data_IF_046793750526
#
_entry.id   IF_046793750526
#
_cell.length_a   1.000
_cell.length_b   1.000
_cell.length_c   1.000
_cell.angle_alpha   90.00
_cell.angle_beta   90.00
_cell.angle_gamma   90.00
#
_symmetry.space_group_name_H-M   'P 1'
#
loop_
_entity.id
_entity.type
_entity.pdbx_description
1 polymer ?
#
# COMPACT_ATOMS: atom_id res chain seq x y z
N UNK A 1 -73.04 0.39 -4.34
CA UNK A 1 -72.49 -0.92 -4.22
C UNK A 1 -71.10 -0.63 -4.56
N UNK A 2 -70.29 -0.35 -4.05
CA UNK A 2 -69.38 -1.05 -2.96
C UNK A 2 -68.55 -1.42 -4.34
N UNK A 3 -67.16 -1.08 -4.78
CA UNK A 3 -66.42 -0.75 -4.29
C UNK A 3 -65.19 -1.93 -4.27
N UNK A 4 -63.81 -2.37 -4.55
CA UNK A 4 -62.63 -2.94 -4.90
C UNK A 4 -62.45 -3.75 -6.10
N UNK A 5 -61.64 -3.45 -6.91
CA UNK A 5 -60.76 -3.50 -7.88
C UNK A 5 -59.42 -3.91 -7.35
N UNK A 6 -58.84 -4.62 -6.40
CA UNK A 6 -57.90 -5.30 -6.14
C UNK A 6 -56.61 -5.16 -7.59
N UNK A 7 -55.66 -4.42 -7.85
CA UNK A 7 -54.95 -4.40 -9.04
C UNK A 7 -53.83 -4.87 -8.65
N UNK A 8 -53.22 -6.02 -8.24
CA UNK A 8 -51.86 -6.73 -8.16
C UNK A 8 -51.06 -5.83 -8.56
N UNK A 9 -50.29 -5.30 -7.60
CA UNK A 9 -48.91 -4.54 -8.52
C UNK A 9 -48.16 -5.68 -8.53
N UNK A 10 -47.86 -6.34 -10.18
CA UNK A 10 -46.15 -6.88 -10.18
C UNK A 10 -44.87 -6.01 -9.60
N UNK A 11 -44.43 -6.26 -8.46
CA UNK A 11 -43.09 -5.79 -8.12
C UNK A 11 -42.31 -6.50 -8.71
N UNK A 12 -41.37 -6.17 -9.97
CA UNK A 12 -40.34 -6.29 -11.01
C UNK A 12 -39.32 -6.98 -9.52
N UNK A 13 -39.25 -7.67 -9.07
CA UNK A 13 -37.70 -8.00 -8.05
C UNK A 13 -36.54 -8.22 -9.16
N UNK A 14 -36.23 -7.06 -9.37
CA UNK A 14 -35.02 -7.19 -9.90
C UNK A 14 -33.88 -8.37 -9.07
N UNK A 15 -34.38 -9.43 -9.67
CA UNK A 15 -33.23 -10.35 -9.24
C UNK A 15 -31.66 -9.81 -10.23
N UNK A 16 -30.77 -9.01 -9.06
CA UNK A 16 -29.34 -9.06 -9.53
C UNK A 16 -29.25 -10.47 -10.28
N UNK A 17 -28.77 -11.39 -11.34
CA UNK A 17 -28.50 -12.41 -11.70
C UNK A 17 -26.90 -12.58 -10.81
N UNK A 18 -26.43 -12.98 -10.10
CA UNK A 18 -25.37 -13.49 -9.88
C UNK A 18 -24.30 -13.66 -11.34
N UNK A 19 -23.41 -12.95 -11.71
CA UNK A 19 -22.70 -13.31 -12.93
C UNK A 19 -21.88 -14.46 -12.57
N UNK A 20 -21.90 -15.01 -13.38
CA UNK A 20 -21.15 -16.59 -13.15
C UNK A 20 -19.88 -16.57 -12.38
N UNK A 21 -19.88 -17.64 -11.41
CA UNK A 21 -18.33 -17.26 -10.76
C UNK A 21 -17.70 -18.11 -11.90
N UNK A 22 -16.89 -17.52 -12.49
CA UNK A 22 -15.60 -17.84 -13.28
C UNK A 22 -14.38 -18.79 -12.32
N UNK A 23 -14.66 -19.51 -13.54
CA UNK A 23 -13.59 -20.72 -12.54
C UNK A 23 -11.91 -20.68 -13.06
N UNK A 24 -11.43 -20.09 -11.68
CA UNK A 24 -9.87 -19.75 -11.97
C UNK A 24 -9.10 -20.58 -12.09
N UNK A 25 -8.18 -20.99 -12.99
CA UNK A 25 -7.23 -21.59 -13.34
C UNK A 25 -5.84 -21.50 -12.44
N UNK A 26 -5.40 -22.10 -11.26
CA UNK A 26 -4.57 -21.67 -10.59
C UNK A 26 -3.42 -22.27 -10.96
N UNK A 27 -2.16 -21.80 -11.56
CA UNK A 27 -0.97 -22.47 -11.54
C UNK A 27 -0.01 -22.03 -10.69
N UNK A 28 0.32 -22.79 -10.25
CA UNK A 28 1.28 -22.77 -9.03
C UNK A 28 2.62 -22.07 -9.75
N UNK A 29 3.27 -21.37 -9.05
CA UNK A 29 4.76 -20.99 -8.85
C UNK A 29 5.62 -21.59 -7.58
N UNK A 30 5.76 -22.64 -7.82
CA UNK A 30 6.36 -23.69 -6.61
C UNK A 30 7.75 -23.15 -6.32
N UNK A 31 8.77 -22.15 -7.03
CA UNK A 31 9.56 -21.26 -6.46
C UNK A 31 9.14 -20.95 -5.52
N UNK A 32 8.34 -19.65 -5.73
CA UNK A 32 7.34 -19.04 -4.48
C UNK A 32 7.02 -19.35 -3.45
N UNK A 33 6.19 -20.51 -3.43
CA UNK A 33 5.97 -21.44 -2.31
C UNK A 33 6.42 -21.93 -1.22
N UNK A 34 7.59 -22.41 -2.24
CA UNK A 34 8.96 -22.77 -1.54
C UNK A 34 9.80 -21.84 -0.47
N UNK A 35 10.13 -20.32 -1.42
CA UNK A 35 10.71 -19.68 -0.96
C UNK A 35 10.33 -18.77 0.40
N UNK A 36 8.81 -18.92 0.32
CA UNK A 36 8.09 -17.99 1.56
C UNK A 36 7.70 -19.28 2.71
N UNK A 37 7.51 -20.14 2.28
CA UNK A 37 7.57 -21.24 2.98
C UNK A 37 8.87 -20.90 4.04
N UNK A 38 10.21 -20.76 3.09
CA UNK A 38 11.55 -20.93 4.26
C UNK A 38 11.27 -19.91 4.74
N UNK A 39 11.09 -18.46 3.97
CA UNK A 39 10.98 -17.49 4.72
C UNK A 39 10.39 -17.07 6.24
N UNK A 40 9.21 -18.22 6.63
CA UNK A 40 8.55 -18.09 7.73
C UNK A 40 8.99 -19.23 9.00
N UNK A 41 9.55 -20.32 8.29
CA UNK A 41 10.32 -21.12 9.01
C UNK A 41 11.41 -20.66 10.06
N UNK A 42 12.47 -19.88 8.87
CA UNK A 42 13.67 -19.20 9.34
C UNK A 42 13.03 -18.47 9.92
N UNK A 43 12.23 -17.28 10.28
CA UNK A 43 11.79 -16.40 10.66
C UNK A 43 11.26 -16.69 11.84
N UNK A 44 10.54 -17.84 11.95
CA UNK A 44 9.90 -18.41 13.40
C UNK A 44 11.29 -18.64 14.02
N UNK A 45 12.70 -19.36 13.45
CA UNK A 45 13.54 -19.78 14.53
C UNK A 45 14.10 -18.06 14.78
N UNK A 46 13.87 -17.36 13.58
CA UNK A 46 14.93 -16.18 14.35
C UNK A 46 14.04 -15.86 15.71
N UNK A 47 12.60 -15.76 15.75
CA UNK A 47 11.98 -15.54 16.37
C UNK A 47 11.88 -16.20 17.91
N UNK A 48 12.44 -17.49 18.02
CA UNK A 48 13.15 -17.87 18.90
C UNK A 48 14.26 -17.18 19.44
N UNK A 49 14.99 -17.33 18.59
CA UNK A 49 16.67 -17.02 18.99
C UNK A 49 16.97 -15.07 19.66
N UNK A 50 15.87 -15.20 19.17
CA UNK A 50 15.86 -13.67 19.94
C UNK A 50 15.46 -13.70 20.95
N UNK A 51 14.34 -14.13 21.48
CA UNK A 51 13.90 -14.64 23.02
C UNK A 51 14.94 -15.95 23.62
N UNK A 52 15.75 -16.78 23.10
CA UNK A 52 16.68 -17.04 23.69
C UNK A 52 18.00 -16.97 24.30
N UNK A 53 18.35 -16.31 22.96
CA UNK A 53 20.04 -16.23 22.92
C UNK A 53 20.40 -14.54 22.55
N UNK A 54 19.64 -13.96 22.17
CA UNK A 54 20.22 -12.61 21.13
C UNK A 54 20.67 -11.98 22.19
N UNK A 55 21.23 -10.62 21.99
CA UNK A 55 21.29 -9.26 22.83
C UNK A 55 20.44 -8.75 22.36
N UNK A 56 20.32 -8.11 23.38
CA UNK A 56 18.93 -6.57 23.17
C UNK A 56 19.55 -6.01 22.28
N UNK A 57 21.17 -5.48 22.18
CA UNK A 57 21.39 -5.01 21.09
C UNK A 57 20.97 -5.56 19.55
N UNK A 58 20.92 -6.33 19.38
CA UNK A 58 20.41 -7.00 18.09
C UNK A 58 18.96 -7.18 17.96
N UNK A 59 18.16 -7.19 19.27
CA UNK A 59 16.29 -6.96 19.10
C UNK A 59 16.36 -5.46 18.66
N UNK A 60 17.15 -4.61 19.39
CA UNK A 60 16.88 -3.39 19.19
C UNK A 60 17.36 -3.01 17.57
N UNK A 61 18.23 -3.40 17.16
CA UNK A 61 18.49 -3.15 15.73
C UNK A 61 17.91 -3.81 14.75
N UNK A 62 17.24 -5.04 14.91
CA UNK A 62 15.79 -5.83 14.12
C UNK A 62 15.31 -4.73 13.96
N UNK A 63 14.35 -4.54 15.18
CA UNK A 63 13.10 -3.08 15.06
C UNK A 63 13.48 -1.85 14.74
N UNK A 64 14.42 -1.49 14.47
CA UNK A 64 14.92 0.11 13.76
C UNK A 64 15.29 -1.02 12.29
N UNK A 65 15.82 -1.59 11.97
CA UNK A 65 16.03 -1.59 10.83
C UNK A 65 14.09 -2.31 10.19
N UNK A 66 13.57 -2.95 10.92
CA UNK A 66 12.30 -3.04 10.54
C UNK A 66 11.08 -1.54 10.14
N UNK A 67 11.88 -0.99 10.66
CA UNK A 67 10.86 0.47 10.76
C UNK A 67 11.43 1.31 9.61
N UNK A 68 12.73 1.38 9.24
CA UNK A 68 13.28 1.62 8.45
C UNK A 68 12.91 1.13 6.64
N UNK A 69 12.80 -0.63 7.06
CA UNK A 69 12.63 -1.31 5.67
C UNK A 69 10.97 -0.54 5.65
N UNK A 70 10.01 -0.75 6.42
CA UNK A 70 8.58 -0.09 5.88
C UNK A 70 8.62 1.47 5.71
N UNK A 71 9.34 2.13 5.86
CA UNK A 71 9.98 3.51 5.10
C UNK A 71 10.09 3.27 3.97
N UNK A 72 11.28 2.44 3.75
CA UNK A 72 11.49 2.11 1.96
C UNK A 72 10.28 1.92 1.32
N UNK A 73 9.21 1.06 1.95
CA UNK A 73 7.90 0.52 0.92
C UNK A 73 7.20 1.72 1.35
N UNK A 74 6.41 2.48 2.57
CA UNK A 74 5.55 3.47 2.43
C UNK A 74 6.22 4.61 1.99
N UNK A 75 6.97 5.21 2.22
CA UNK A 75 7.68 6.84 1.88
C UNK A 75 8.22 6.59 0.08
N UNK A 76 8.58 5.64 -0.34
CA UNK A 76 9.32 5.07 -1.14
C UNK A 76 8.51 4.32 -2.52
N UNK A 77 8.24 2.93 -2.35
CA UNK A 77 7.53 2.42 -3.16
C UNK A 77 5.99 2.88 -3.85
N UNK A 78 5.73 3.18 -2.53
CA UNK A 78 4.29 3.31 -2.29
C UNK A 78 4.30 5.04 -3.14
N UNK A 79 4.28 6.06 -1.47
CA UNK A 79 3.96 7.48 -2.44
C UNK A 79 4.84 8.27 -2.99
N UNK A 80 5.97 7.68 -3.10
CA UNK A 80 7.14 8.73 -4.09
C UNK A 80 6.40 7.35 -5.43
N UNK A 81 6.81 6.59 -5.74
CA UNK A 81 6.99 5.85 -7.26
C UNK A 81 5.59 5.67 -7.57
N UNK A 82 4.78 4.93 -6.50
CA UNK A 82 3.72 4.12 -7.17
C UNK A 82 2.48 5.56 -7.75
N UNK A 83 2.33 6.21 -6.39
CA UNK A 83 1.35 7.35 -6.99
C UNK A 83 1.73 8.93 -6.74
N UNK A 84 3.63 8.99 -6.96
CA UNK A 84 3.43 10.40 -7.41
C UNK A 84 3.11 11.57 -6.00
N UNK A 85 2.79 11.47 -5.06
CA UNK A 85 2.45 12.35 -3.98
C UNK A 85 3.15 13.33 -3.67
N UNK A 86 4.34 12.87 -3.62
CA UNK A 86 5.35 13.93 -3.87
C UNK A 86 6.82 14.17 -4.61
N UNK A 87 7.52 14.75 -4.60
CA UNK A 87 8.57 14.51 -5.35
C UNK A 87 9.91 15.06 -4.62
N UNK A 88 11.31 14.16 -4.67
CA UNK A 88 11.92 13.65 -4.11
C UNK A 88 13.85 14.23 -4.94
N UNK A 89 14.34 14.19 -3.88
CA UNK A 89 15.67 15.25 -4.78
C UNK A 89 16.78 13.84 -4.16
N UNK A 90 17.51 13.77 -5.21
CA UNK A 90 18.82 12.49 -5.51
C UNK A 90 19.17 12.05 -3.67
N UNK A 91 19.35 12.36 -2.82
CA UNK A 91 19.78 11.96 -1.75
C UNK A 91 18.86 11.05 -1.16
N UNK A 92 17.64 11.45 -1.30
CA UNK A 92 16.60 11.09 -0.63
C UNK A 92 16.22 9.57 -1.27
N UNK A 93 16.08 9.83 -2.68
CA UNK A 93 15.68 8.54 -3.69
C UNK A 93 16.85 7.61 -3.24
N UNK A 94 18.12 7.78 -2.87
CA UNK A 94 19.11 6.88 -3.00
C UNK A 94 19.17 6.09 -1.75
N UNK A 95 18.66 7.22 -0.60
CA UNK A 95 18.31 6.40 1.09
C UNK A 95 17.02 6.03 0.58
N UNK A 96 16.09 5.73 0.06
CA UNK A 96 14.62 5.23 -0.01
C UNK A 96 14.91 4.06 -0.85
N UNK A 97 16.08 4.01 -1.66
CA UNK A 97 16.14 2.76 -2.10
C UNK A 97 16.88 1.86 -1.64
N UNK A 98 17.77 2.35 -0.66
CA UNK A 98 18.56 1.26 0.99
C UNK A 98 17.65 0.92 1.43
N UNK A 99 16.29 1.75 2.23
CA UNK A 99 15.19 1.59 2.99
C UNK A 99 14.41 -0.05 2.19
N UNK A 100 13.81 0.38 1.10
CA UNK A 100 13.05 -0.20 0.34
C UNK A 100 13.92 -1.98 -0.10
N UNK A 101 15.32 -1.94 -0.36
CA UNK A 101 15.82 -2.88 -0.46
C UNK A 101 16.19 -3.92 1.15
N UNK A 102 16.10 -2.90 1.81
CA UNK A 102 15.67 -3.83 3.58
C UNK A 102 14.19 -4.72 3.83
N UNK A 103 13.23 -4.40 2.77
CA UNK A 103 12.08 -4.73 2.71
C UNK A 103 12.40 -6.22 2.04
N UNK A 104 12.96 -6.36 1.48
CA UNK A 104 13.31 -7.67 -0.07
C UNK A 104 11.88 -7.81 -0.82
N UNK A 105 10.85 -6.87 -0.47
CA UNK A 105 10.14 -7.56 -1.19
C UNK A 105 10.12 -7.41 -3.12
N UNK A 106 11.10 -7.94 -3.28
CA UNK A 106 11.37 -7.53 -4.67
C UNK A 106 11.65 -5.86 -4.76
N UNK A 107 12.09 -5.57 -6.19
CA UNK A 107 13.04 -4.17 -6.53
C UNK A 107 11.55 -2.91 -6.88
N UNK A 108 11.76 -1.79 -6.32
CA UNK A 108 10.62 -0.69 -5.98
C UNK A 108 10.23 -0.40 -7.28
N UNK A 109 10.74 -0.85 -8.52
CA UNK A 109 9.79 -0.78 -9.82
C UNK A 109 8.83 -1.85 -9.99
N UNK A 110 8.94 -3.10 -9.75
CA UNK A 110 7.61 -4.13 -9.99
C UNK A 110 6.95 -3.90 -8.92
N UNK A 111 7.48 -3.43 -7.57
CA UNK A 111 5.99 -3.06 -6.35
C UNK A 111 5.53 -1.92 -7.04
N UNK A 112 5.91 -0.68 -7.51
CA UNK A 112 5.09 0.37 -8.17
C UNK A 112 4.55 -0.03 -9.63
N UNK A 113 4.87 -0.39 -10.16
CA UNK A 113 3.43 -0.98 -11.46
C UNK A 113 2.63 -1.82 -10.51
N UNK A 114 2.87 -2.93 -10.13
CA UNK A 114 2.08 -3.84 -9.56
C UNK A 114 0.72 -2.91 -8.55
N UNK A 115 1.08 -1.80 -7.94
CA UNK A 115 0.40 -1.49 -6.97
C UNK A 115 -0.16 -0.05 -7.99
N UNK A 116 0.53 0.16 -9.17
CA UNK A 116 -0.62 0.95 -9.90
C UNK A 116 -2.01 0.01 -10.38
N UNK A 117 -1.03 -0.83 -10.72
CA UNK A 117 -2.48 -1.86 -11.60
C UNK A 117 -3.32 -2.14 -10.16
N UNK A 118 -2.73 -2.48 -9.03
CA UNK A 118 -4.11 -2.44 -7.79
C UNK A 118 -5.04 -1.27 -7.29
N UNK A 119 -4.66 -0.36 -7.61
CA UNK A 119 -5.42 0.80 -7.61
C UNK A 119 -6.24 1.25 -9.13
N UNK A 120 -5.59 0.45 -10.21
CA UNK A 120 -6.31 1.10 -11.61
C UNK A 120 -7.52 0.11 -11.41
N UNK A 121 -7.32 -1.29 -10.80
CA UNK A 121 -8.61 -1.84 -11.01
C UNK A 121 -8.49 -2.93 -10.09
N UNK A 122 -8.86 -2.41 -8.04
CA UNK A 122 -8.82 -2.25 -7.34
C UNK A 122 -10.43 -3.17 -6.83
N UNK A 123 -9.80 -4.71 -6.81
CA UNK A 123 -11.15 -5.78 -6.25
C UNK A 123 -11.71 -6.08 -7.46
N UNK A 124 -11.07 -6.22 -8.84
CA UNK A 124 -11.36 -6.91 -9.89
C UNK A 124 -10.25 -7.93 -10.28
N UNK A 125 -11.03 -8.06 -11.45
CA UNK A 125 -10.22 -9.85 -12.20
C UNK A 125 -8.82 -9.16 -12.39
N UNK A 126 -8.45 -7.63 -12.93
CA UNK A 126 -7.33 -7.22 -12.96
C UNK A 126 -6.61 -6.80 -12.28
N UNK A 127 -7.06 -6.86 -10.74
CA UNK A 127 -6.26 -6.50 -9.60
C UNK A 127 -5.21 -7.70 -9.38
N UNK A 128 -4.25 -7.78 -8.94
CA UNK A 128 -2.61 -8.98 -8.94
C UNK A 128 -3.33 -9.40 -7.31
N UNK A 129 -3.55 -8.88 -6.67
CA UNK A 129 -4.16 -9.09 -5.47
C UNK A 129 -5.42 -9.04 -4.42
N UNK A 130 -6.52 -8.90 -5.84
CA UNK A 130 -7.93 -9.35 -5.28
C UNK A 130 -8.75 -9.72 -3.98
N UNK A 131 -9.16 -9.13 -3.52
CA UNK A 131 -9.53 -9.46 -2.14
C UNK A 131 -10.47 -10.12 -1.84
N UNK A 132 -11.62 -10.53 -2.93
CA UNK A 132 -13.07 -10.98 -3.55
C UNK A 132 -12.73 -12.45 -3.68
N UNK A 133 -11.19 -12.74 -3.55
CA UNK A 133 -10.76 -13.79 -3.83
C UNK A 133 -10.18 -14.92 -2.54
N UNK A 134 -10.19 -13.65 -1.13
CA UNK A 134 -10.28 -14.10 -0.17
C UNK A 134 -9.04 -13.75 0.70
N UNK A 135 -9.01 -13.31 2.04
CA UNK A 135 -8.13 -13.39 2.25
C UNK A 135 -6.76 -13.73 2.59
N UNK A 136 -6.67 -15.08 2.27
CA UNK A 136 -5.08 -15.80 1.84
C UNK A 136 -4.37 -14.87 0.70
N UNK A 137 -5.64 -15.45 -0.21
CA UNK A 137 -5.03 -14.99 -1.64
C UNK A 137 -4.63 -13.99 -1.49
N UNK A 138 -4.74 -12.59 -1.11
CA UNK A 138 -4.89 -10.94 -0.68
C UNK A 138 -3.59 -10.56 -0.02
N UNK A 139 -3.60 -11.25 1.10
CA UNK A 139 -2.70 -11.69 1.75
C UNK A 139 -1.68 -12.01 1.73
N UNK A 140 -1.09 -13.50 0.67
CA UNK A 140 0.24 -13.79 -0.02
C UNK A 140 -0.12 -15.17 -0.85
N UNK A 141 -1.66 -15.81 -1.30
CA UNK A 141 -1.42 -16.48 -2.27
C UNK A 141 -1.72 -16.33 -3.53
N UNK A 142 -1.45 -15.04 -3.74
CA UNK A 142 -1.48 -13.87 -5.14
C UNK A 142 0.08 -14.22 -5.61
N UNK A 143 1.27 -14.63 -4.79
CA UNK A 143 2.42 -14.38 -5.20
C UNK A 143 2.99 -16.07 -5.79
N UNK A 144 1.71 -16.57 -5.27
CA UNK A 144 2.09 -18.09 -5.47
C UNK A 144 1.49 -19.12 -6.91
N UNK A 145 1.10 -18.14 -7.78
CA UNK A 145 0.25 -18.38 -8.69
C UNK A 145 0.98 -17.48 -9.90
N UNK A 146 0.65 -17.85 -11.11
CA UNK A 146 1.06 -16.70 -11.90
C UNK A 146 0.07 -15.92 -12.23
N UNK A 147 -0.15 -14.65 -11.99
CA UNK A 147 -1.21 -13.57 -13.13
C UNK A 147 -2.07 -14.01 -13.89
N UNK A 148 -3.44 -13.49 -13.27
CA UNK A 148 -4.62 -13.93 -14.59
C UNK A 148 -4.33 -13.44 -15.72
N UNK A 149 -4.85 -13.54 -16.76
CA UNK A 149 -4.20 -12.91 -18.11
C UNK A 149 -4.98 -11.51 -18.00
N UNK A 150 -6.38 -11.42 -17.31
CA UNK A 150 -6.61 -9.74 -17.36
C UNK A 150 -5.71 -8.83 -16.53
N UNK A 151 -5.24 -9.54 -15.69
CA UNK A 151 -4.29 -8.73 -14.66
C UNK A 151 -2.78 -8.23 -15.59
N UNK A 152 -2.22 -9.25 -16.59
CA UNK A 152 -1.63 -9.49 -17.53
C UNK A 152 -1.72 -7.86 -18.77
N UNK A 153 -3.01 -8.52 -18.92
CA UNK A 153 -3.77 -7.60 -20.38
C UNK A 153 -3.87 -5.97 -19.61
N UNK A 154 -4.53 -5.53 -18.49
CA UNK A 154 -4.56 -4.60 -18.10
C UNK A 154 -2.94 -3.36 -17.27
N UNK A 155 -2.06 -4.79 -16.95
CA UNK A 155 -0.64 -4.09 -16.70
C UNK A 155 -0.09 -3.11 -17.62
N UNK A 156 -0.12 -3.61 -19.13
CA UNK A 156 0.04 -2.82 -20.55
C UNK A 156 -0.71 -2.02 -20.70
N UNK A 157 -1.41 -1.35 -19.96
CA UNK A 157 -2.77 -0.71 -20.02
C UNK A 157 -2.36 0.80 -19.11
N UNK A 158 -1.38 0.64 -18.79
CA UNK A 158 -1.26 1.64 -17.26
C UNK A 158 0.23 2.35 -17.67
N UNK A 159 0.26 3.83 -17.42
CA UNK A 159 1.70 4.18 -17.88
C UNK A 159 2.95 4.25 -17.00
N UNK A 160 3.82 3.73 -17.18
CA UNK A 160 5.28 3.60 -16.38
C UNK A 160 6.49 4.28 -16.88
N UNK A 161 6.01 5.56 -18.00
CA UNK A 161 7.46 6.20 -18.49
C UNK A 161 8.17 6.65 -17.64
N UNK A 162 7.23 7.33 -16.37
CA UNK A 162 8.26 8.08 -15.31
C UNK A 162 9.23 7.13 -14.57
N UNK A 163 8.70 5.77 -14.54
CA UNK A 163 9.35 5.04 -13.55
C UNK A 163 10.74 4.59 -14.37
N UNK A 164 10.30 4.88 -15.72
CA UNK A 164 11.17 3.66 -16.45
C UNK A 164 12.33 5.30 -16.84
N UNK A 165 11.93 6.38 -16.51
CA UNK A 165 13.08 7.98 -16.68
C UNK A 165 13.70 8.18 -15.47
N UNK A 166 13.28 7.08 -14.16
CA UNK A 166 14.02 7.30 -12.64
C UNK A 166 15.17 6.10 -13.30
N UNK A 167 16.66 7.35 -13.09
CA UNK A 167 17.50 6.21 -13.22
C UNK A 167 18.00 5.48 -12.37
N UNK A 168 17.70 6.13 -10.87
CA UNK A 168 17.83 5.13 -9.46
C UNK A 168 17.34 3.89 -9.38
N UNK A 169 15.75 4.30 -9.95
CA UNK A 169 14.72 3.26 -9.54
C UNK A 169 15.79 1.95 -10.57
N UNK A 170 15.81 2.44 -11.87
CA UNK A 170 15.86 1.65 -12.95
C UNK A 170 17.46 1.13 -12.49
N UNK A 171 18.50 1.20 -12.00
CA UNK A 171 19.49 0.71 -11.17
C UNK A 171 19.41 0.02 -10.54
N UNK A 172 19.05 0.55 -8.84
CA UNK A 172 18.14 -0.45 -8.06
C UNK A 172 16.98 -1.62 -8.97
N UNK A 173 16.60 -2.01 -10.05
CA UNK A 173 16.21 -2.76 -10.75
C UNK A 173 17.31 -3.79 -11.44
N UNK A 174 18.03 -3.04 -12.16
CA UNK A 174 19.05 -3.40 -12.98
C UNK A 174 20.08 -5.03 -11.79
N UNK A 175 20.86 -4.59 -10.63
CA UNK A 175 21.67 -5.01 -9.95
C UNK A 175 20.59 -5.56 -8.54
N UNK A 176 19.37 -5.34 -8.43
CA UNK A 176 18.36 -6.24 -7.35
C UNK A 176 18.66 -7.61 -6.89
N UNK A 177 18.90 -8.54 -7.82
CA UNK A 177 19.13 -10.10 -7.49
C UNK A 177 20.45 -10.02 -7.29
N UNK A 178 21.05 -9.38 -7.80
CA UNK A 178 22.62 -9.75 -8.27
C UNK A 178 23.62 -9.14 -6.80
N UNK A 179 23.10 -7.99 -6.40
CA UNK A 179 23.82 -6.98 -5.46
C UNK A 179 23.02 -6.28 -4.33
N UNK A 180 21.65 -5.70 -4.43
CA UNK A 180 21.24 -4.89 -3.15
C UNK A 180 20.56 -6.10 -2.04
N UNK A 181 19.54 -6.94 -2.98
CA UNK A 181 19.16 -8.05 -2.21
C UNK A 181 19.79 -9.01 -1.17
N UNK A 182 20.94 -9.70 -1.93
CA UNK A 182 21.84 -10.31 -1.05
C UNK A 182 23.02 -9.89 -0.52
N UNK A 183 23.30 -8.69 -0.49
CA UNK A 183 24.49 -7.31 0.08
C UNK A 183 24.00 -6.61 1.24
N UNK A 184 22.68 -5.57 0.37
CA UNK A 184 22.08 -4.93 1.37
C UNK A 184 21.21 -5.05 1.80
N UNK A 185 20.46 -5.91 1.48
CA UNK A 185 19.30 -6.67 1.97
C UNK A 185 19.31 -7.65 3.52
N UNK A 186 20.21 -8.21 2.84
CA UNK A 186 21.17 -9.26 3.48
C UNK A 186 22.03 -9.54 4.40
N UNK A 187 23.51 -9.52 3.61
CA UNK A 187 24.67 -9.36 4.13
C UNK A 187 25.04 -8.43 5.04
N UNK A 188 24.66 -7.08 4.89
CA UNK A 188 24.91 -5.85 5.59
C UNK A 188 24.31 -6.05 6.96
N UNK A 189 23.19 -6.43 6.96
CA UNK A 189 22.19 -6.00 8.10
C UNK A 189 22.87 -7.75 9.04
N UNK A 190 23.11 -8.77 8.57
CA UNK A 190 23.71 -9.69 9.41
C UNK A 190 25.28 -9.39 9.93
N UNK A 191 26.06 -8.72 9.06
CA UNK A 191 27.17 -8.60 9.39
C UNK A 191 27.48 -7.44 10.44
N UNK A 192 26.58 -6.47 10.77
CA UNK A 192 26.70 -5.48 11.49
C UNK A 192 26.46 -5.93 13.06
N UNK A 193 25.50 -6.61 13.46
CA UNK A 193 25.52 -7.02 14.84
C UNK A 193 26.64 -8.46 15.05
N UNK A 194 26.82 -8.94 14.07
CA UNK A 194 28.75 -9.59 14.31
C UNK A 194 29.21 -9.23 14.34
N UNK A 195 29.74 -7.59 14.01
CA UNK A 195 31.04 -7.54 13.76
C UNK A 195 31.20 -6.58 14.97
N UNK A 196 30.04 -5.66 15.71
CA UNK A 196 30.30 -4.37 16.30
C UNK A 196 30.01 -4.62 17.67
N UNK A 197 28.70 -5.42 18.11
CA UNK A 197 29.13 -5.67 19.33
C UNK A 197 28.68 -7.72 19.84
N UNK A 198 29.80 -8.50 18.91
CA UNK A 198 29.91 -9.54 19.39
C UNK A 198 29.30 -10.44 18.97
N UNK A 199 27.51 -9.85 18.61
CA UNK A 199 26.24 -11.35 18.44
C UNK A 199 26.89 -12.74 17.44
N UNK A 200 26.36 -13.66 18.03
CA UNK A 200 27.17 -14.33 16.75
C UNK A 200 26.10 -14.10 15.45
N UNK A 201 27.10 -15.12 14.63
CA UNK A 201 26.58 -14.65 13.33
C UNK A 201 25.35 -15.95 13.08
N UNK A 202 24.54 -16.80 13.36
CA UNK A 202 23.54 -17.22 13.45
C UNK A 202 22.62 -16.15 14.32
N UNK A 203 22.67 -16.10 15.43
CA UNK A 203 21.72 -14.95 15.48
C UNK A 203 21.05 -13.55 14.90
N UNK A 204 22.72 -13.14 14.25
CA UNK A 204 22.29 -11.77 13.27
C UNK A 204 22.21 -11.82 12.23
N UNK A 205 22.27 -12.95 11.51
CA UNK A 205 21.52 -13.69 10.23
C UNK A 205 20.03 -13.47 10.60
N UNK A 206 19.84 -14.78 11.03
CA UNK A 206 18.15 -15.14 11.59
C UNK A 206 17.34 -13.80 12.14
N UNK A 207 17.89 -12.85 13.02
CA UNK A 207 16.93 -12.46 13.46
C UNK A 207 17.38 -11.00 12.75
N UNK A 208 18.48 -10.61 12.60
CA UNK A 208 18.45 -9.04 11.44
C UNK A 208 17.97 -9.30 10.03
N UNK A 209 17.85 -9.82 9.80
CA UNK A 209 17.60 -10.41 8.01
C UNK A 209 16.26 -11.63 8.24
N UNK A 210 16.15 -12.13 8.81
CA UNK A 210 15.03 -13.49 8.24
C UNK A 210 13.52 -13.10 8.97
N UNK A 211 14.21 -12.82 10.71
CA UNK A 211 13.07 -12.13 11.19
C UNK A 211 12.34 -11.34 10.65
N UNK A 212 13.43 -10.02 10.61
CA UNK A 212 12.58 -8.66 10.02
C UNK A 212 12.40 -8.93 8.70
N UNK A 213 12.39 -9.84 7.65
CA UNK A 213 11.84 -9.96 6.70
C UNK A 213 10.84 -10.28 6.32
N UNK A 214 10.63 -11.35 7.36
CA UNK A 214 9.07 -12.32 7.70
C UNK A 214 8.21 -10.98 8.20
N UNK A 215 8.54 -10.51 9.35
CA UNK A 215 7.43 -9.69 10.25
C UNK A 215 7.01 -8.08 8.76
N UNK A 216 7.95 -7.57 8.34
CA UNK A 216 8.14 -6.83 7.35
C UNK A 216 6.98 -7.03 5.96
N UNK A 217 7.04 -8.12 5.49
CA UNK A 217 6.05 -8.77 4.82
C UNK A 217 4.99 -8.96 5.51
N UNK A 218 4.69 -9.76 6.52
CA UNK A 218 3.22 -9.86 6.82
C UNK A 218 2.72 -8.74 7.44
N UNK A 219 3.75 -7.60 7.78
CA UNK A 219 3.55 -6.62 7.81
C UNK A 219 2.26 -5.65 7.00
N UNK A 220 3.14 -5.62 5.97
CA UNK A 220 2.76 -4.83 4.24
C UNK A 220 1.37 -5.42 4.17
N UNK A 221 1.57 -7.42 3.96
CA UNK A 221 0.15 -7.59 3.47
C UNK A 221 -0.87 -7.49 4.55
N UNK A 222 -0.47 -7.37 5.29
CA UNK A 222 -1.99 -6.67 6.14
C UNK A 222 -2.73 -5.64 5.81
N UNK A 223 -2.12 -4.55 4.65
CA UNK A 223 -3.11 -3.54 3.79
C UNK A 223 -3.66 -4.06 2.90
N UNK A 224 -3.32 -5.16 2.01
CA UNK A 224 -3.82 -5.62 1.10
C UNK A 224 -4.99 -6.82 1.72
N UNK A 225 -4.85 -7.15 2.49
CA UNK A 225 -6.03 -8.53 3.17
C UNK A 225 -6.72 -7.62 4.56
N UNK A 226 -6.50 -7.36 5.18
CA UNK A 226 -7.11 -6.93 6.69
C UNK A 226 -7.54 -5.45 6.01
N UNK A 227 -7.09 -4.28 5.25
CA UNK A 227 -7.29 -3.54 5.34
C UNK A 227 -8.46 -2.99 3.99
N UNK A 228 -8.48 -4.23 3.22
CA UNK A 228 -9.75 -4.38 2.02
C UNK A 228 -11.05 -5.57 2.90
N UNK A 229 -10.80 -5.97 3.75
CA UNK A 229 -11.99 -6.70 4.22
C UNK A 229 -12.72 -6.75 5.19
N UNK A 230 -12.18 -5.84 6.72
CA UNK A 230 -11.83 -5.88 7.49
C UNK A 230 -11.60 -4.78 8.06
N UNK A 231 -12.99 -3.24 8.40
CA UNK A 231 -13.16 -1.86 8.81
C UNK A 231 -14.11 -1.37 8.43
N UNK A 232 -14.07 0.25 9.04
CA UNK A 232 -14.94 1.40 8.39
C UNK A 232 -14.33 1.83 6.92
N UNK A 233 -15.79 2.42 6.44
CA UNK A 233 -15.70 3.06 4.95
C UNK A 233 -15.88 4.45 5.26
N UNK A 234 -15.58 5.69 5.85
CA UNK A 234 -15.78 6.75 6.20
C UNK A 234 -16.03 7.93 4.60
N UNK A 235 -14.95 7.57 4.01
CA UNK A 235 -15.35 8.50 2.39
C UNK A 235 -15.73 7.84 1.33
N UNK A 236 -15.67 6.50 1.08
CA UNK A 236 -16.73 5.73 0.04
C UNK A 236 -17.10 4.62 0.79
N UNK A 237 -17.85 4.35 0.92
CA UNK A 237 -18.91 3.25 1.33
C UNK A 237 -18.52 1.99 0.32
N UNK A 238 -18.65 2.13 -1.31
CA UNK A 238 -18.82 1.53 -2.00
C UNK A 238 -17.52 0.48 -2.74
N UNK A 239 -16.45 1.49 -2.03
CA UNK A 239 -14.90 0.23 -2.48
C UNK A 239 -15.08 -0.28 -1.19
N UNK A 240 -13.86 -1.56 -1.67
CA UNK A 240 -14.08 -2.80 -0.93
C UNK A 240 -12.88 -1.77 0.29
N UNK A 241 -11.79 -1.18 0.62
CA UNK A 241 -10.27 -0.88 1.31
C UNK A 241 -11.47 -0.18 2.28
N UNK A 242 -10.65 -0.34 3.37
CA UNK A 242 -11.20 -0.16 4.48
C UNK A 242 -10.03 0.72 5.83
N UNK A 243 -10.56 1.39 6.41
CA UNK A 243 -9.70 1.94 7.85
C UNK A 243 -9.66 1.18 9.11
N UNK A 244 -8.46 0.60 9.26
CA UNK A 244 -7.92 -0.09 10.15
C UNK A 244 -6.75 0.63 11.06
N UNK A 245 -7.12 1.06 12.44
CA UNK A 245 -5.80 2.06 13.15
C UNK A 245 -4.92 0.98 13.63
N UNK A 246 -5.38 -0.31 14.21
CA UNK A 246 -3.71 -1.17 14.14
C UNK A 246 -3.12 -1.25 13.11
N UNK A 247 -3.78 -1.61 11.84
CA UNK A 247 -2.71 -1.64 10.74
C UNK A 247 -2.06 -0.19 10.75
N UNK A 248 -2.49 0.85 10.72
CA UNK A 248 -2.24 2.40 10.43
C UNK A 248 -0.94 2.49 11.44
N UNK A 249 -1.09 1.92 12.68
CA UNK A 249 -0.05 2.06 13.56
C UNK A 249 1.39 0.97 12.83
N UNK A 250 0.93 -0.45 13.06
CA UNK A 250 2.45 -1.47 12.55
C UNK A 250 2.85 -0.73 11.12
N UNK A 251 2.27 -0.33 10.24
CA UNK A 251 2.66 -0.16 8.72
C UNK A 251 3.32 1.11 8.79
N UNK A 252 3.03 2.04 10.08
CA UNK A 252 3.50 3.51 9.74
C UNK A 252 2.60 4.48 9.11
N UNK A 253 1.72 4.43 9.02
CA UNK A 253 0.40 5.27 8.54
C UNK A 253 -0.66 4.76 7.13
N UNK A 254 -0.27 3.46 6.45
CA UNK A 254 -1.09 2.97 5.18
C UNK A 254 -2.31 2.25 5.81
N UNK A 255 -3.22 2.09 7.20
CA UNK A 255 -3.96 0.76 7.42
C UNK A 255 -5.21 2.24 7.30
N UNK A 256 -5.35 3.57 6.85
CA UNK A 256 -5.74 4.38 6.20
C UNK A 256 -6.06 4.21 4.98
N UNK A 257 -7.16 2.99 4.41
CA UNK A 257 -7.18 2.41 3.12
C UNK A 257 -8.27 3.07 1.93
N UNK A 258 -9.15 3.20 3.05
CA UNK A 258 -10.40 3.90 2.49
C UNK A 258 -10.29 5.69 2.13
N UNK A 259 -9.25 6.04 2.59
CA UNK A 259 -8.89 7.72 2.81
C UNK A 259 -7.99 7.19 1.36
N UNK A 260 -6.96 6.73 1.59
CA UNK A 260 -6.01 5.75 0.67
C UNK A 260 -6.53 6.08 -0.94
N UNK A 261 -7.19 5.15 -1.37
CA UNK A 261 -7.98 4.72 -2.16
C UNK A 261 -8.81 5.06 -3.19
N UNK A 262 -9.26 6.52 -2.11
CA UNK A 262 -10.63 7.51 -2.22
C UNK A 262 -9.28 8.90 -3.11
N UNK A 263 -8.59 8.93 -2.56
CA UNK A 263 -6.84 10.05 -2.52
C UNK A 263 -5.96 9.36 -3.05
N UNK A 264 -5.81 8.73 -3.59
CA UNK A 264 -4.53 7.98 -3.66
C UNK A 264 -2.71 8.93 -4.25
N UNK A 265 -3.36 10.04 -4.61
CA UNK A 265 -2.66 11.59 -4.81
C UNK A 265 -1.71 12.05 -3.50
N UNK A 266 -3.08 11.61 -2.09
CA UNK A 266 -2.29 11.98 -1.06
C UNK A 266 -0.90 11.52 -0.32
N UNK A 267 -0.30 12.47 -0.45
CA UNK A 267 1.10 11.98 0.48
C UNK A 267 1.13 11.82 1.84
N UNK A 268 -0.18 12.10 2.54
CA UNK A 268 -0.54 11.76 3.75
C UNK A 268 -0.64 10.60 3.92
N UNK A 269 -1.53 9.64 3.28
CA UNK A 269 -2.51 8.78 2.89
C UNK A 269 -3.57 8.42 4.08
N UNK A 270 -3.84 9.12 4.30
CA UNK A 270 -4.94 9.29 5.61
C UNK A 270 -5.56 10.97 6.12
N UNK A 271 -6.72 10.94 6.53
CA UNK A 271 -6.79 12.05 6.71
C UNK A 271 -6.68 13.06 7.91
N UNK A 272 -6.41 12.26 8.92
CA UNK A 272 -6.11 13.05 10.30
C UNK A 272 -4.54 12.26 10.46
N UNK A 273 -3.60 12.60 10.21
CA UNK A 273 -1.97 12.35 10.24
C UNK A 273 -1.60 12.84 11.77
N UNK A 274 -1.80 12.32 13.39
CA UNK A 274 -1.13 12.82 13.88
C UNK A 274 0.43 11.36 13.97
N UNK A 275 1.27 12.11 13.69
CA UNK A 275 2.51 11.24 13.72
C UNK A 275 2.21 9.54 14.32
N UNK A 276 1.89 9.64 15.30
CA UNK A 276 1.90 8.20 16.51
C UNK A 276 1.16 7.13 15.25
N UNK A 277 0.51 7.50 14.48
CA UNK A 277 -0.31 6.08 13.78
C UNK A 277 0.05 7.05 11.97
N UNK A 278 0.88 7.71 11.85
CA UNK A 278 1.77 8.01 10.67
C UNK A 278 3.06 8.24 10.77
N UNK A 279 3.94 7.74 10.83
CA UNK A 279 5.35 7.84 11.13
C UNK A 279 6.19 7.97 9.39
N UNK A 280 5.27 7.51 8.75
CA UNK A 280 5.92 7.94 7.29
C UNK A 280 5.60 9.22 7.07
N UNK A 281 4.43 10.45 7.45
CA UNK A 281 4.28 11.44 6.97
C UNK A 281 5.09 12.04 7.88
N UNK A 282 5.38 11.64 9.09
CA UNK A 282 6.36 12.57 9.94
C UNK A 282 7.29 12.46 9.22
N UNK A 283 7.91 11.47 8.21
CA UNK A 283 9.42 11.44 7.98
C UNK A 283 9.44 12.39 6.67
N UNK A 284 8.63 12.39 6.13
CA UNK A 284 8.45 12.95 4.86
C UNK A 284 7.90 14.37 5.13
N UNK A 285 7.91 14.82 6.15
CA UNK A 285 7.66 16.19 6.45
C UNK A 285 8.73 16.41 6.94
N UNK A 286 9.96 16.21 7.39
CA UNK A 286 11.03 16.40 8.07
C UNK A 286 12.04 16.20 6.97
N UNK A 287 12.01 15.47 5.91
CA UNK A 287 12.16 15.22 4.46
C UNK A 287 12.08 16.99 3.80
N UNK A 288 11.12 17.28 3.61
CA UNK A 288 10.40 18.52 3.25
C UNK A 288 11.20 19.71 3.91
N UNK A 289 11.21 19.66 5.33
CA UNK A 289 11.75 20.88 5.47
C UNK A 289 13.44 20.98 5.46
N UNK A 290 13.90 19.73 5.22
CA UNK A 290 15.60 19.95 5.22
C UNK A 290 15.78 19.80 3.84
N UNK A 291 14.63 20.45 2.68
CA UNK A 291 14.55 20.32 1.35
C UNK A 291 15.20 19.63 0.54
N UNK A 292 14.53 17.78 0.95
CA UNK A 292 14.81 17.06 0.21
C UNK A 292 13.23 16.25 -0.65
N UNK A 293 12.06 16.35 0.55
CA UNK A 293 10.93 16.38 0.08
C UNK A 293 10.69 17.89 -0.62
N UNK A 294 9.48 17.57 -1.66
CA UNK A 294 9.27 18.82 -2.36
C UNK A 294 8.07 18.74 -3.43
N UNK A 295 6.98 19.37 -3.56
CA UNK A 295 5.94 19.74 -4.39
C UNK A 295 4.70 18.28 -3.38
N UNK A 296 4.47 18.33 -1.95
CA UNK A 296 3.60 17.30 -1.40
C UNK A 296 2.64 17.40 -1.68
N UNK A 297 1.73 17.10 -2.16
CA UNK A 297 -0.01 16.88 -2.49
C UNK A 297 -0.72 16.19 -1.52
N UNK A 298 -1.74 16.93 -1.26
CA UNK A 298 -3.20 16.50 0.05
C UNK A 298 -4.28 17.25 -0.06
N UNK A 299 -4.97 16.45 -0.02
CA UNK A 299 -6.43 17.10 -0.39
C UNK A 299 -7.11 17.88 0.77
N UNK A 300 -7.76 19.02 0.20
CA UNK A 300 -8.60 20.23 1.02
C UNK A 300 -9.61 19.69 2.03
N UNK A 301 -9.70 20.16 3.03
CA UNK A 301 -10.79 19.86 3.92
C UNK A 301 -12.20 19.69 3.27
N UNK A 302 -12.21 20.92 2.47
CA UNK A 302 -13.75 21.01 1.49
C UNK A 302 -13.93 19.80 0.88
N UNK A 303 -12.85 19.01 -0.02
CA UNK A 303 -13.06 18.45 -1.00
C UNK A 303 -13.04 17.02 0.03
N UNK A 304 -12.42 16.48 1.26
CA UNK A 304 -12.60 15.81 1.79
C UNK A 304 -13.99 15.51 2.33
N UNK A 305 -14.64 16.56 3.25
CA UNK A 305 -16.16 17.08 3.14
C UNK A 305 -16.91 16.66 2.32
N UNK A 306 -17.15 17.18 1.29
CA UNK A 306 -17.60 16.60 -0.04
C UNK A 306 -17.97 15.28 -0.11
N UNK A 307 -17.15 14.59 -0.59
CA UNK A 307 -16.60 13.00 -0.87
C UNK A 307 -16.96 12.08 0.56
N UNK A 308 -17.03 12.53 1.80
CA UNK A 308 -17.64 12.15 2.98
C UNK A 308 -19.09 11.91 2.98
N UNK A 309 -19.83 13.17 2.60
CA UNK A 309 -21.48 13.20 2.61
C UNK A 309 -21.91 12.77 1.25
N UNK A 310 -20.93 12.56 0.23
CA UNK A 310 -21.78 12.17 -0.78
C UNK A 310 -21.68 10.07 -0.75
N UNK A 311 -20.42 9.41 -0.68
CA UNK A 311 -20.19 8.22 -0.38
C UNK A 311 -19.98 7.33 0.98
N UNK A 312 -19.37 8.10 1.59
CA UNK A 312 -19.47 7.93 3.23
C UNK A 312 -20.46 6.66 3.42
N UNK A 313 -19.84 5.90 4.40
CA UNK A 313 -21.22 5.28 5.43
C UNK A 313 -21.34 5.85 6.80
N UNK A 314 -20.82 7.13 6.97
CA UNK A 314 -21.47 7.09 8.31
C UNK A 314 -20.57 7.44 9.59
N UNK A 315 -19.41 6.30 9.72
CA UNK A 315 -18.79 5.80 10.92
C UNK A 315 -17.76 7.52 11.45
N UNK A 316 -17.40 8.19 9.85
CA UNK A 316 -16.60 9.52 10.50
C UNK A 316 -18.15 10.52 11.50
N UNK A 317 -17.93 10.74 12.02
CA UNK A 317 -18.44 12.21 13.02
C UNK A 317 -18.21 13.32 12.32
N UNK A 318 -19.44 13.61 11.17
CA UNK A 318 -19.27 15.24 10.91
C UNK A 318 -19.81 15.93 11.35
N UNK A 319 -18.87 17.11 12.32
CA UNK A 319 -19.91 18.12 12.53
C UNK A 319 -20.52 18.94 11.87
N UNK A 320 -22.13 18.62 12.56
CA UNK A 320 -22.97 19.27 11.54
C UNK A 320 -22.96 20.90 10.81
N UNK A 321 -22.22 20.82 9.28
CA UNK A 321 -22.34 22.38 9.19
C UNK A 321 -22.14 22.42 7.98
N UNK A 322 -22.50 21.46 6.85
CA UNK A 322 -22.86 21.34 5.39
C UNK A 322 -23.84 20.55 5.35
N UNK A 323 -25.24 20.87 5.62
CA UNK A 323 -26.32 20.90 4.97
C UNK A 323 -26.74 21.07 3.93
N UNK A 324 -26.98 20.78 2.60
CA UNK A 324 -26.98 21.27 1.44
C UNK A 324 -26.33 21.48 -0.07
N UNK A 325 -25.53 19.93 -0.04
CA UNK A 325 -25.24 19.49 -0.81
C UNK A 325 -25.67 18.04 -1.97
N UNK A 326 -26.60 17.87 -2.31
CA UNK A 326 -27.68 16.92 -2.92
C UNK A 326 -26.65 17.00 -4.13
N UNK A 327 -25.64 16.20 -4.38
CA UNK A 327 -24.84 15.92 -5.99
C UNK A 327 -25.41 14.70 -6.37
N UNK A 328 -26.45 14.12 -6.66
CA UNK A 328 -26.61 13.02 -7.32
C UNK A 328 -26.09 12.35 -8.57
N UNK A 329 -24.90 12.46 -8.59
CA UNK A 329 -23.93 12.29 -9.83
C UNK A 329 -22.97 11.22 -9.11
N UNK A 330 -23.40 9.63 -9.67
CA UNK A 330 -22.52 9.03 -9.61
C UNK A 330 -22.44 9.02 -10.90
N UNK A 331 -20.54 9.52 -10.68
CA UNK A 331 -19.61 9.32 -11.50
C UNK A 331 -19.45 7.63 -11.48
N UNK A 332 -19.56 6.87 -12.77
CA UNK A 332 -18.86 5.87 -12.91
C UNK A 332 -17.20 6.41 -12.73
N UNK A 333 -16.77 6.89 -12.19
CA UNK A 333 -15.29 7.03 -11.83
C UNK A 333 -14.39 6.12 -12.10
N UNK A 334 -13.65 5.74 -13.29
CA UNK A 334 -12.69 5.24 -13.70
C UNK A 334 -11.72 5.26 -12.29
N UNK A 335 -10.88 4.25 -11.63
CA UNK A 335 -10.05 4.27 -10.20
C UNK A 335 -9.23 5.18 -10.92
N UNK A 336 -8.34 5.67 -10.35
CA UNK A 336 -7.32 6.57 -10.80
C UNK A 336 -6.27 5.50 -9.70
N UNK A 337 -4.74 5.76 -10.34
CA UNK A 337 -3.50 5.05 -9.94
C UNK A 337 -2.95 5.94 -8.83
N UNK A 338 -2.71 7.47 -8.75
CA UNK A 338 -2.35 8.19 -8.89
C UNK A 338 -2.22 10.16 -9.57
N UNK A 339 -1.10 10.91 -8.84
CA UNK A 339 -0.80 12.11 -9.45
C UNK A 339 -0.37 12.14 -10.90
N UNK A 340 -1.49 12.72 -11.67
CA UNK A 340 -0.78 12.41 -12.88
C UNK A 340 -1.21 11.32 -13.89
N UNK A 341 -2.53 10.56 -13.60
CA UNK A 341 -3.20 9.96 -13.97
C UNK A 341 -3.95 9.95 -15.20
N UNK A 342 -4.16 10.00 -16.30
CA UNK A 342 -5.17 10.57 -17.47
C UNK A 342 -6.43 9.99 -17.16
N UNK A 343 -7.06 9.57 -15.94
CA UNK A 343 -8.53 9.59 -15.47
C UNK A 343 -8.91 10.35 -14.11
N UNK A 344 -7.89 11.28 -14.23
CA UNK A 344 -7.67 12.16 -12.80
C UNK A 344 -8.98 13.59 -13.26
N UNK A 345 -9.98 13.64 -12.62
CA UNK A 345 -10.47 14.78 -12.95
C UNK A 345 -10.16 16.37 -12.50
N UNK A 346 -10.82 17.69 -13.72
CA UNK A 346 -10.31 18.75 -13.06
C UNK A 346 -11.05 19.09 -11.99
N UNK A 347 -11.78 18.67 -11.26
CA UNK A 347 -12.46 19.05 -10.33
C UNK A 347 -11.39 18.29 -9.09
N UNK A 348 -10.70 17.28 -9.47
CA UNK A 348 -9.56 16.62 -8.32
C UNK A 348 -8.51 17.63 -8.46
N UNK A 349 -8.05 17.96 -9.37
CA UNK A 349 -6.82 18.94 -9.54
C UNK A 349 -7.29 20.66 -8.71
N UNK A 350 -8.25 21.12 -9.34
CA UNK A 350 -8.58 21.88 -8.27
C UNK A 350 -8.54 22.29 -6.89
N UNK A 351 -8.79 21.13 -5.94
CA UNK A 351 -9.05 21.05 -4.55
C UNK A 351 -7.60 20.61 -4.37
N UNK A 352 -6.55 20.01 -5.02
CA UNK A 352 -5.21 19.69 -4.47
C UNK A 352 -4.53 20.50 -3.93
N UNK A 353 -4.27 20.93 -2.74
CA UNK A 353 -3.46 21.49 -1.88
C UNK A 353 -2.04 21.24 -1.76
N UNK A 354 -0.82 22.08 -2.11
CA UNK A 354 0.83 21.52 -2.76
C UNK A 354 1.64 22.27 -1.92
N UNK A 355 1.93 21.57 -0.94
CA UNK A 355 3.30 22.10 0.08
C UNK A 355 4.26 22.19 -0.46
N UNK A 356 5.40 23.14 -0.23
CA UNK A 356 7.02 23.20 -0.10
C UNK A 356 7.07 22.88 -1.70
N UNK A 357 6.67 23.86 -2.38
CA UNK A 357 6.72 24.22 -4.26
C UNK A 357 8.24 24.11 -4.37
N UNK A 358 8.76 23.69 -5.44
CA UNK A 358 9.83 24.15 -5.79
C UNK A 358 9.95 25.34 -6.10
N UNK A 359 11.05 25.91 -5.67
CA UNK A 359 11.40 27.47 -5.93
C UNK A 359 11.91 27.47 -6.94
N UNK A 360 11.08 28.71 -8.39
CA UNK A 360 11.75 28.39 -9.17
C UNK A 360 13.67 28.67 -9.69
#
# INVERSE_FOLDING_TARGET
MSGHTITETQTVQSTKESLPKRQYKWNFIWRNIILYLIMHFTGFYGLYLALVSAQWKTIFYCWFLLVIALQGVTAGSHRLWAHKTYKAKLPLKLILVVFQTLSLQNHAYDWATYHRVHHKYVDTDADPHNSRRGLFFSHMGWLFVHPQPEVEEKYKSIDFSDLHADKVLMFQKKYYHTFFAPVVGMLIPSAIPWYFWGESFENSFFIATMLRYCLCTNITFLVNSIAHIYGTRPYDKTMYPTEVPIVSVLTGGEGWHNYHHVFPWDYKTGEFGKYRSNLTTGFLDLMAAIGWAYDLKTASEDMIMKRVNRTGDGTRKIDQLIHGLNDDHHHEDDQVWGWGDKDMTEEDFSYVKVYNRKSD
#
